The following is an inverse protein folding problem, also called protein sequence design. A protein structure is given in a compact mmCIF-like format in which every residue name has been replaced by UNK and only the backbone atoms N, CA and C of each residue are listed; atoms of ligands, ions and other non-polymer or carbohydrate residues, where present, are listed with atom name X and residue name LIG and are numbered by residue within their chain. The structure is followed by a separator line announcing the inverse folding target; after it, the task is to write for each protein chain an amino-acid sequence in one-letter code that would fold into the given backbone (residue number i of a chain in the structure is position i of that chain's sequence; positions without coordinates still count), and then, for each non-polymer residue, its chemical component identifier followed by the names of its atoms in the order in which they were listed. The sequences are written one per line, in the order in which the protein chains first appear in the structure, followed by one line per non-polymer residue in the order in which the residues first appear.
data_IF_087450968429
#
_entry.id   IF_087450968429
#
_cell.length_a   1.000
_cell.length_b   1.000
_cell.length_c   1.000
_cell.angle_alpha   90.00
_cell.angle_beta   90.00
_cell.angle_gamma   90.00
#
_symmetry.space_group_name_H-M   'P 1'
#
loop_
_entity.id
_entity.type
_entity.pdbx_description
1 polymer ?
#
# COMPACT_ATOMS: atom_id res chain seq x y z
N UNK A 1 10.30 -3.79 28.17
CA UNK A 1 10.15 -3.60 26.67
C UNK A 1 10.22 -4.42 25.45
N UNK A 2 9.80 -4.89 25.29
CA UNK A 2 9.06 -5.57 24.25
C UNK A 2 10.06 -5.04 22.47
N UNK A 3 11.07 -5.64 22.47
CA UNK A 3 11.08 -5.63 21.04
C UNK A 3 10.73 -5.82 20.01
N UNK A 4 10.09 -4.85 19.86
CA UNK A 4 8.56 -5.28 18.44
C UNK A 4 9.48 -5.28 17.53
N UNK A 5 9.70 -6.74 16.91
CA UNK A 5 10.55 -6.79 15.37
C UNK A 5 9.63 -7.31 14.56
N UNK A 6 8.28 -5.99 14.46
CA UNK A 6 7.53 -6.20 13.63
C UNK A 6 7.73 -6.60 11.97
N UNK A 7 8.45 -6.39 11.51
CA UNK A 7 9.06 -6.81 10.23
C UNK A 7 9.07 -7.75 10.19
N UNK A 8 10.21 -8.57 10.94
CA UNK A 8 11.06 -10.22 11.10
C UNK A 8 9.31 -10.96 11.39
N UNK A 9 8.18 -10.68 12.18
CA UNK A 9 7.29 -11.32 12.74
C UNK A 9 6.36 -11.24 11.20
N UNK A 10 6.37 -9.99 10.53
CA UNK A 10 5.18 -9.97 9.52
C UNK A 10 6.14 -11.12 8.32
N UNK A 11 6.92 -11.03 8.18
CA UNK A 11 7.75 -11.96 7.34
C UNK A 11 7.51 -13.56 7.37
N UNK A 12 8.02 -13.90 8.81
CA UNK A 12 7.76 -14.98 9.66
C UNK A 12 6.06 -15.48 9.12
N UNK A 13 5.15 -14.63 9.34
CA UNK A 13 3.60 -14.64 9.01
C UNK A 13 3.49 -15.31 7.64
N UNK A 14 4.01 -14.34 6.71
CA UNK A 14 4.15 -14.68 5.10
C UNK A 14 4.49 -15.72 4.64
N UNK A 15 5.69 -16.62 4.88
CA UNK A 15 6.78 -17.32 4.35
C UNK A 15 6.43 -18.64 5.30
N UNK A 16 5.24 -18.53 6.16
CA UNK A 16 5.15 -19.65 6.78
C UNK A 16 4.62 -20.82 6.01
N UNK A 17 3.61 -19.96 5.17
CA UNK A 17 2.90 -20.94 3.81
C UNK A 17 4.39 -21.30 2.82
N UNK A 18 4.00 -22.63 2.56
CA UNK A 18 4.72 -22.91 1.37
C UNK A 18 4.74 -22.70 -0.20
N UNK A 19 3.45 -22.09 -0.29
CA UNK A 19 3.03 -21.43 -1.41
C UNK A 19 2.82 -19.97 -1.22
N UNK A 20 3.35 -19.46 -0.61
CA UNK A 20 3.32 -17.73 -0.24
C UNK A 20 4.32 -16.92 -1.82
N UNK A 21 4.99 -17.34 -2.32
CA UNK A 21 5.46 -17.25 -3.87
C UNK A 21 4.42 -17.28 -4.95
N UNK A 22 3.70 -18.40 -4.64
CA UNK A 22 2.33 -18.58 -5.55
C UNK A 22 1.25 -17.26 -5.06
N UNK A 23 1.07 -17.01 -4.15
CA UNK A 23 0.11 -15.79 -3.56
C UNK A 23 0.41 -14.71 -3.82
N UNK A 24 1.68 -14.57 -3.80
CA UNK A 24 2.38 -12.86 -3.99
C UNK A 24 1.91 -13.01 -5.49
N UNK A 25 2.32 -13.93 -6.59
CA UNK A 25 2.41 -13.43 -7.99
C UNK A 25 0.93 -13.46 -8.33
N UNK A 26 -0.06 -14.53 -7.74
CA UNK A 26 -1.53 -14.33 -8.07
C UNK A 26 -2.02 -13.11 -8.06
N UNK A 27 -1.49 -12.38 -6.75
CA UNK A 27 -1.79 -11.30 -6.65
C UNK A 27 -1.16 -10.06 -6.93
N UNK A 28 -0.05 -10.02 -7.46
CA UNK A 28 0.37 -9.28 -8.59
C UNK A 28 0.09 -9.57 -9.79
N UNK A 29 -0.45 -10.54 -10.75
CA UNK A 29 -1.71 -10.61 -11.76
C UNK A 29 -2.86 -9.94 -11.67
N UNK A 30 -3.83 -10.49 -10.88
CA UNK A 30 -4.65 -9.51 -10.75
C UNK A 30 -4.58 -7.70 -10.42
N UNK A 31 -3.67 -7.06 -9.90
CA UNK A 31 -3.30 -5.93 -9.99
C UNK A 31 -3.33 -5.45 -10.92
N UNK A 32 -2.61 -6.58 -11.86
CA UNK A 32 -2.79 -5.84 -13.93
C UNK A 32 -4.39 -5.62 -14.40
N UNK A 33 -5.66 -5.92 -13.55
CA UNK A 33 -6.83 -5.66 -13.76
C UNK A 33 -7.16 -4.16 -12.98
N UNK A 34 -7.42 -3.24 -13.28
CA UNK A 34 -7.66 -2.12 -12.94
C UNK A 34 -8.46 -1.82 -12.20
N UNK A 35 -8.95 -1.46 -10.98
CA UNK A 35 -10.16 -1.04 -10.10
C UNK A 35 -10.67 -2.31 -9.45
N UNK A 36 -11.03 -3.26 -10.25
CA UNK A 36 -11.58 -4.59 -9.72
C UNK A 36 -10.79 -5.37 -8.73
N UNK A 37 -9.63 -5.97 -9.43
CA UNK A 37 -8.26 -6.24 -8.95
C UNK A 37 -7.51 -5.37 -8.02
N UNK A 38 -7.19 -4.22 -7.55
CA UNK A 38 -6.63 -3.31 -7.21
C UNK A 38 -7.94 -3.66 -5.47
N UNK A 39 -9.00 -3.51 -5.33
CA UNK A 39 -9.89 -3.67 -4.49
C UNK A 39 -10.16 -5.18 -4.04
N UNK A 40 -9.96 -6.59 -5.15
CA UNK A 40 -9.68 -7.32 -4.19
C UNK A 40 -8.56 -7.72 -3.49
N UNK A 41 -7.07 -7.25 -3.94
CA UNK A 41 -5.95 -7.06 -3.49
C UNK A 41 -6.43 -6.19 -2.18
N UNK A 42 -6.45 -5.29 -2.03
CA UNK A 42 -6.60 -4.56 -0.86
C UNK A 42 -7.72 -5.11 0.17
N UNK A 43 -8.51 -5.98 -0.12
CA UNK A 43 -9.18 -6.62 0.91
C UNK A 43 -8.70 -7.80 1.28
N UNK A 44 -8.36 -8.56 -0.02
CA UNK A 44 -7.19 -9.43 0.67
C UNK A 44 -6.09 -9.43 2.09
N UNK A 45 -5.51 -8.05 1.83
CA UNK A 45 -4.25 -7.44 2.47
C UNK A 45 -4.59 -6.99 3.91
N UNK A 46 -6.07 -6.16 3.67
CA UNK A 46 -7.37 -6.48 5.21
C UNK A 46 -7.83 -7.65 5.94
N UNK A 47 -8.22 -8.46 4.98
CA UNK A 47 -8.61 -9.66 5.92
C UNK A 47 -7.55 -10.18 6.54
N UNK A 48 -6.26 -10.48 5.82
CA UNK A 48 -5.07 -11.18 6.40
C UNK A 48 -4.53 -10.69 7.95
N UNK A 49 -4.61 -8.85 7.16
CA UNK A 49 -4.14 -8.13 8.63
C UNK A 49 -5.11 -8.35 10.01
N UNK A 50 -6.32 -8.62 9.39
CA UNK A 50 -7.57 -8.59 10.45
C UNK A 50 -7.36 -10.15 11.22
N UNK A 51 -7.23 -11.27 10.36
CA UNK A 51 -6.61 -12.37 11.29
C UNK A 51 -5.23 -12.15 12.03
N UNK A 52 -4.28 -11.45 11.54
CA UNK A 52 -2.87 -11.34 12.55
C UNK A 52 -3.36 -10.32 13.51
N UNK A 53 -4.25 -9.67 13.61
CA UNK A 53 -4.37 -8.85 14.42
C UNK A 53 -5.48 -9.58 15.45
N UNK A 54 -6.62 -10.63 15.37
CA UNK A 54 -6.90 -11.65 16.35
C UNK A 54 -5.84 -12.59 16.93
N UNK A 55 -4.88 -12.43 16.32
CA UNK A 55 -3.45 -13.27 16.35
C UNK A 55 -3.92 -14.78 15.91
N UNK A 56 -4.57 -15.11 15.01
CA UNK A 56 -4.33 -15.92 14.17
C UNK A 56 -3.43 -15.78 13.26
N UNK A 57 -2.33 -17.12 13.19
CA UNK A 57 -0.95 -16.94 12.49
C UNK A 57 -1.01 -17.37 11.23
N UNK A 58 -0.36 -16.81 10.07
CA UNK A 58 -0.66 -17.37 8.57
C UNK A 58 -1.15 -16.52 8.03
N UNK A 59 -1.17 -16.15 6.59
CA UNK A 59 -2.05 -15.66 5.34
C UNK A 59 -3.60 -16.64 5.18
N UNK A 60 -4.48 -16.22 4.63
CA UNK A 60 -5.89 -16.99 4.74
C UNK A 60 -5.69 -18.42 3.56
N UNK A 61 -5.50 -19.16 4.28
CA UNK A 61 -5.39 -20.61 3.41
C UNK A 61 -6.14 -20.48 1.81
N UNK A 62 -5.05 -20.58 0.73
CA UNK A 62 -5.36 -20.23 -0.46
C UNK A 62 -7.08 -20.89 -0.96
N UNK A 63 -6.96 -22.46 -0.02
CA UNK A 63 -8.02 -22.92 -0.72
C UNK A 63 -9.25 -22.81 -0.32
N UNK A 64 -9.62 -22.01 0.61
CA UNK A 64 -10.79 -21.40 1.54
C UNK A 64 -10.81 -19.92 0.91
N UNK A 65 -9.69 -18.86 0.05
CA UNK A 65 -10.31 -17.68 -0.37
C UNK A 65 -11.78 -17.51 -0.63
N UNK A 66 -11.83 -16.91 0.23
CA UNK A 66 -13.48 -16.32 -0.24
C UNK A 66 -13.52 -15.08 -1.13
N UNK A 67 -13.41 -15.21 -1.93
CA UNK A 67 -13.45 -14.18 -2.97
C UNK A 67 -14.13 -13.00 -3.06
N UNK A 68 -15.44 -13.24 -2.67
CA UNK A 68 -16.54 -12.19 -2.51
C UNK A 68 -16.73 -11.60 -0.90
N UNK A 69 -15.93 -12.58 -0.02
CA UNK A 69 -15.30 -12.10 1.35
C UNK A 69 -14.16 -10.85 1.31
N UNK A 70 -13.14 -11.11 0.64
CA UNK A 70 -12.15 -10.02 0.09
C UNK A 70 -12.99 -8.86 -0.99
N UNK A 71 -13.44 -9.46 -1.56
CA UNK A 71 -14.18 -7.95 -2.75
C UNK A 71 -14.77 -7.07 -1.58
N UNK A 72 -15.48 -7.67 -0.84
CA UNK A 72 -16.46 -6.67 0.30
C UNK A 72 -15.95 -5.63 0.95
N UNK A 73 -14.74 -6.72 1.80
CA UNK A 73 -13.66 -6.10 2.45
C UNK A 73 -13.30 -5.09 1.99
N UNK A 74 -12.75 -5.11 1.12
CA UNK A 74 -12.13 -4.13 0.13
C UNK A 74 -12.65 -2.69 -0.63
N UNK A 75 -14.14 -2.76 -0.49
CA UNK A 75 -15.26 -2.38 -0.92
C UNK A 75 -14.97 -1.30 0.33
N UNK A 76 -15.42 -2.00 1.22
CA UNK A 76 -15.71 -1.29 2.82
C UNK A 76 -13.89 -0.59 2.95
N UNK A 77 -13.17 -0.47 2.59
CA UNK A 77 -11.56 -0.11 2.90
C UNK A 77 -11.40 0.92 2.23
N UNK A 78 -11.62 0.56 1.20
CA UNK A 78 -11.25 1.64 -0.22
C UNK A 78 -12.59 2.82 0.00
N UNK A 79 -13.71 2.71 0.46
CA UNK A 79 -14.63 3.66 1.31
C UNK A 79 -14.33 4.25 2.28
N UNK A 80 -13.93 3.59 3.38
CA UNK A 80 -13.04 4.51 4.44
C UNK A 80 -11.84 4.97 4.03
N UNK A 81 -11.13 5.04 3.69
CA UNK A 81 -9.68 5.96 2.68
C UNK A 81 -9.84 6.41 1.68
N UNK A 82 -10.85 6.87 1.01
CA UNK A 82 -11.17 7.81 -0.26
C UNK A 82 -10.96 8.90 0.41
N UNK A 83 -11.29 9.71 1.02
CA UNK A 83 -11.14 10.89 1.71
C UNK A 83 -9.47 11.05 1.86
N UNK A 84 -9.13 10.13 2.80
CA UNK A 84 -7.80 10.04 3.10
C UNK A 84 -6.80 10.59 1.88
N UNK A 85 -6.87 9.44 1.30
CA UNK A 85 -5.90 9.92 -0.32
C UNK A 85 -6.49 10.76 -1.16
N UNK A 86 -7.33 11.78 -0.79
CA UNK A 86 -7.64 12.32 -1.30
C UNK A 86 -6.98 14.01 -0.62
N UNK A 87 -6.84 13.81 0.20
CA UNK A 87 -5.78 14.90 1.47
C UNK A 87 -4.44 14.52 1.08
N UNK A 88 -3.84 13.24 1.14
CA UNK A 88 -2.59 12.77 0.49
C UNK A 88 -2.22 13.16 -0.82
N UNK A 89 -2.85 12.84 -1.92
CA UNK A 89 -2.73 13.44 -3.10
C UNK A 89 -3.01 14.87 -2.98
N UNK A 90 -3.62 16.11 -2.57
CA UNK A 90 -3.65 17.30 -2.59
C UNK A 90 -2.17 17.69 -1.89
N UNK A 91 -1.74 16.87 -0.58
CA UNK A 91 -0.28 16.74 -0.24
C UNK A 91 0.49 17.20 -1.39
N UNK A 92 0.85 16.08 -1.91
CA UNK A 92 1.58 15.32 -2.94
C UNK A 92 1.58 16.01 -3.96
N UNK A 93 0.39 17.11 -4.06
CA UNK A 93 0.24 17.66 -5.25
C UNK A 93 1.12 18.90 -5.22
N UNK A 94 0.50 19.76 -3.74
CA UNK A 94 1.22 20.83 -3.49
C UNK A 94 3.01 20.75 -3.34
N UNK A 95 3.71 19.72 -3.17
CA UNK A 95 5.23 19.18 -2.60
C UNK A 95 5.84 19.30 -4.23
N UNK A 96 4.80 18.53 -5.40
CA UNK A 96 5.70 18.33 -6.30
C UNK A 96 5.68 19.80 -7.24
N UNK A 97 4.79 20.66 -7.31
CA UNK A 97 3.85 22.35 -7.16
C UNK A 97 5.29 22.96 -6.97
N UNK A 98 5.87 22.72 -5.75
CA UNK A 98 7.03 23.24 -4.97
C UNK A 98 8.14 23.41 -5.12
N UNK A 99 7.91 21.94 -5.71
CA UNK A 99 9.38 21.20 -6.28
C UNK A 99 9.55 21.70 -8.12
N UNK A 100 8.98 21.30 -8.30
CA UNK A 100 9.04 21.72 -10.15
C UNK A 100 8.90 23.29 -10.47
N UNK A 101 9.69 24.21 -11.03
CA UNK A 101 9.65 24.71 -11.08
C UNK A 101 8.47 25.70 -11.98
N UNK A 102 7.63 26.47 -11.56
CA UNK A 102 6.65 27.67 -12.09
C UNK A 102 6.09 26.80 -13.47
N UNK A 103 6.56 25.98 -14.14
CA UNK A 103 5.81 25.72 -15.68
C UNK A 103 4.55 24.73 -15.25
N UNK A 104 4.56 24.41 -13.99
CA UNK A 104 3.12 23.38 -14.03
C UNK A 104 2.21 24.43 -13.82
N UNK A 105 0.94 24.60 -14.38
CA UNK A 105 0.05 25.26 -14.36
C UNK A 105 -0.84 25.67 -13.15
N UNK A 106 -1.00 26.82 -12.57
CA UNK A 106 -1.95 26.97 -11.57
C UNK A 106 -3.13 26.44 -10.69
N UNK A 107 -3.67 25.80 -11.72
CA UNK A 107 -5.29 25.25 -11.61
C UNK A 107 -5.53 24.16 -10.92
N UNK A 108 -5.84 23.74 -9.34
CA UNK A 108 -5.62 23.01 -8.56
C UNK A 108 -6.78 22.55 -9.18
N UNK A 109 -7.20 21.29 -10.20
CA UNK A 109 -8.08 20.88 -9.84
C UNK A 109 -7.87 19.09 -10.09
N UNK A 110 -9.55 18.94 -9.53
CA UNK A 110 -9.66 17.31 -9.28
C UNK A 110 -8.90 16.10 -9.75
N UNK A 111 -8.62 16.42 -11.44
CA UNK A 111 -8.05 15.88 -11.66
C UNK A 111 -6.59 15.93 -12.01
N UNK A 112 -5.77 16.60 -11.42
CA UNK A 112 -4.59 16.94 -10.72
C UNK A 112 -4.02 16.22 -9.63
N UNK A 113 -5.07 16.46 -8.17
CA UNK A 113 -5.09 15.30 -7.53
C UNK A 113 -5.28 13.86 -8.11
N UNK A 114 -6.23 13.52 -8.63
CA UNK A 114 -6.37 12.08 -8.88
C UNK A 114 -5.10 11.92 -9.97
N UNK A 115 -4.08 12.49 -10.63
CA UNK A 115 -3.52 12.08 -11.64
C UNK A 115 -2.02 11.68 -10.37
N UNK A 116 -1.72 12.70 -9.30
CA UNK A 116 -1.17 12.85 -8.16
C UNK A 116 -0.84 11.48 -7.33
N UNK A 117 -2.17 10.69 -7.39
CA UNK A 117 -2.12 9.42 -6.34
C UNK A 117 -1.92 8.76 -7.97
N UNK A 118 -2.49 8.68 -9.17
CA UNK A 118 -2.35 7.70 -9.99
C UNK A 118 -0.60 7.66 -10.52
N UNK A 119 0.24 8.55 -10.43
CA UNK A 119 1.83 8.64 -10.39
C UNK A 119 2.49 9.13 -9.44
N UNK A 120 2.24 8.39 -8.04
CA UNK A 120 2.45 8.17 -6.84
C UNK A 120 4.34 7.62 -6.98
N UNK A 121 4.00 6.90 -7.73
CA UNK A 121 5.34 6.16 -8.09
C UNK A 121 6.25 7.55 -8.95
N UNK A 122 5.54 7.88 -9.88
CA UNK A 122 6.42 8.87 -11.10
C UNK A 122 6.68 10.34 -9.85
N UNK A 123 5.86 10.22 -9.14
CA UNK A 123 6.07 11.56 -7.89
C UNK A 123 7.31 11.53 -7.20
N UNK A 124 7.24 10.14 -6.65
CA UNK A 124 9.03 10.07 -6.06
C UNK A 124 10.04 9.98 -6.69
N UNK A 125 9.86 9.41 -8.10
CA UNK A 125 11.13 9.39 -8.90
C UNK A 125 11.53 10.88 -9.19
N UNK A 126 10.67 11.66 -9.24
CA UNK A 126 11.46 13.18 -9.15
C UNK A 126 11.60 14.03 -8.49
N UNK A 127 10.95 13.21 -7.27
CA UNK A 127 11.36 14.02 -5.91
C UNK A 127 12.87 13.27 -5.20
N UNK A 128 13.11 11.90 -5.79
CA UNK A 128 14.47 11.36 -5.27
C UNK A 128 15.50 12.88 -6.59
N UNK A 129 15.25 12.98 -7.26
CA UNK A 129 15.98 14.10 -8.30
C UNK A 129 16.72 15.23 -7.14
N UNK A 130 15.80 15.52 -6.45
CA UNK A 130 15.66 16.73 -5.12
C UNK A 130 15.96 16.08 -3.96
N UNK A 131 17.05 15.36 -3.64
CA UNK A 131 17.62 14.42 -2.28
C UNK A 131 17.26 15.46 -1.13
N UNK A 132 17.32 16.72 -0.80
CA UNK A 132 16.86 17.37 0.12
C UNK A 132 15.77 17.32 0.76
N UNK A 133 14.36 17.49 -0.20
CA UNK A 133 13.35 17.13 0.39
C UNK A 133 12.68 15.48 -0.05
N UNK A 134 13.45 14.91 -0.36
CA UNK A 134 12.73 13.08 -0.48
C UNK A 134 12.72 12.72 0.90
N UNK A 135 13.86 12.46 1.79
CA UNK A 135 13.59 11.91 2.55
C UNK A 135 12.41 12.30 3.41
N UNK A 136 12.31 13.77 3.81
CA UNK A 136 11.42 14.10 4.66
C UNK A 136 9.71 14.17 4.15
N UNK A 137 9.97 14.45 3.13
CA UNK A 137 8.59 13.61 2.27
C UNK A 137 8.12 12.61 2.60
N UNK A 138 9.00 11.56 1.95
CA UNK A 138 8.88 9.87 2.00
C UNK A 138 8.53 9.72 3.83
N UNK A 139 9.26 10.50 4.68
CA UNK A 139 9.11 10.09 6.29
C UNK A 139 7.31 10.76 6.56
N UNK A 140 6.92 11.63 6.17
CA UNK A 140 5.74 12.10 6.06
C UNK A 140 4.49 10.97 5.35
N UNK A 141 5.14 10.28 4.32
CA UNK A 141 4.12 9.79 3.56
C UNK A 141 4.22 8.39 4.27
N UNK A 142 4.97 7.88 4.49
CA UNK A 142 5.39 6.37 5.52
C UNK A 142 4.48 6.53 6.61
N UNK A 143 4.30 7.49 7.47
CA UNK A 143 3.45 8.07 8.32
C UNK A 143 1.90 7.89 8.16
N UNK A 144 1.54 8.48 7.16
CA UNK A 144 0.34 8.87 6.47
C UNK A 144 -0.40 7.79 5.84
N UNK A 145 0.51 6.89 4.89
CA UNK A 145 0.48 5.25 5.04
C UNK A 145 -0.34 4.25 6.15
N UNK A 146 0.76 4.54 6.68
CA UNK A 146 0.04 3.50 8.18
C UNK A 146 -1.56 4.16 8.91
N UNK A 147 -1.66 5.50 8.90
CA UNK A 147 -2.31 5.89 9.38
C UNK A 147 -3.63 5.29 8.78
N UNK A 148 -3.68 5.54 7.52
CA UNK A 148 -4.74 4.80 5.88
C UNK A 148 -4.68 3.57 6.48
N UNK A 149 -4.21 2.82 6.85
CA UNK A 149 -4.16 1.25 6.76
C UNK A 149 -4.65 0.99 7.88
N UNK A 150 -4.24 1.56 9.06
CA UNK A 150 -4.67 1.81 10.39
C UNK A 150 -6.78 1.82 10.15
N UNK A 151 -7.13 3.13 9.35
CA UNK A 151 -8.43 3.61 9.55
C UNK A 151 -9.32 2.45 8.32
N UNK A 152 -7.98 1.77 7.49
CA UNK A 152 -8.91 0.51 6.82
C UNK A 152 -9.11 -0.43 7.64
N UNK A 153 -7.96 -1.11 8.66
CA UNK A 153 -8.47 -1.86 9.46
C UNK A 153 -9.95 -2.14 10.41
N UNK A 154 -9.78 -0.95 10.74
CA UNK A 154 -10.88 -0.46 11.45
C UNK A 154 -12.41 -0.71 11.12
N UNK A 155 -12.96 -0.17 9.65
CA UNK A 155 -13.18 -0.55 8.88
C UNK A 155 -13.89 -1.63 8.44
N UNK A 156 -13.02 -2.44 8.54
CA UNK A 156 -12.91 -3.61 8.09
C UNK A 156 -13.02 -4.32 9.61
N UNK A 157 -13.00 -4.14 10.91
CA UNK A 157 -13.25 -4.67 12.09
C UNK A 157 -14.75 -4.59 12.57
N UNK A 158 -15.19 -3.09 12.18
CA UNK A 158 -16.63 -2.49 12.71
C UNK A 158 -17.81 -3.11 11.81
N UNK A 159 -16.93 -3.38 10.82
CA UNK A 159 -18.01 -3.51 9.52
C UNK A 159 -18.52 -2.37 8.95
N UNK A 160 -17.80 -1.41 9.43
CA UNK A 160 -18.43 0.20 9.20
C UNK A 160 -17.64 0.88 8.15
N UNK A 161 -17.62 1.69 6.94
CA UNK A 161 -16.66 2.56 6.69
C UNK A 161 -16.60 3.63 7.68
N UNK A 162 -17.41 3.91 8.30
CA UNK A 162 -17.60 5.24 8.81
C UNK A 162 -16.34 5.36 10.17
N UNK A 163 -16.39 3.96 10.73
CA UNK A 163 -15.05 3.56 11.47
C UNK A 163 -13.85 4.15 11.30
N UNK A 164 -13.38 4.02 9.68
CA UNK A 164 -11.93 4.66 9.34
C UNK A 164 -12.13 5.97 9.04
N UNK A 165 -12.82 7.10 9.63
CA UNK A 165 -13.54 8.18 9.72
C UNK A 165 -12.77 8.91 11.13
N UNK A 166 -13.06 7.73 12.29
CA UNK A 166 -12.83 8.18 13.27
C UNK A 166 -11.54 8.86 13.60
N UNK A 167 -11.05 9.62 13.18
CA UNK A 167 -9.42 10.41 13.27
C UNK A 167 -9.23 10.14 14.97
N UNK A 168 -9.89 10.94 15.35
CA UNK A 168 -9.62 11.17 17.07
C UNK A 168 -9.39 9.83 17.80
N UNK A 169 -10.30 8.55 17.03
CA UNK A 169 -9.81 7.48 18.08
C UNK A 169 -8.15 6.32 17.56
N UNK A 170 -8.56 7.23 16.09
CA UNK A 170 -6.89 6.61 15.33
C UNK A 170 -5.37 7.25 16.47
N UNK A 171 -5.83 8.40 16.36
CA UNK A 171 -4.94 9.36 17.05
C UNK A 171 -4.83 8.90 18.50
N UNK A 172 -5.59 8.46 19.50
CA UNK A 172 -6.16 8.35 20.96
C UNK A 172 -4.76 6.68 20.56
N UNK A 173 -5.00 5.84 19.89
CA UNK A 173 -4.23 4.49 19.84
C UNK A 173 -2.85 4.62 19.18
N UNK A 174 -2.54 5.69 18.98
CA UNK A 174 -1.18 5.80 17.93
C UNK A 174 -0.73 6.99 19.33
N UNK A 175 -1.42 7.83 19.86
CA UNK A 175 -0.82 8.62 21.33
C UNK A 175 -0.61 7.34 22.39
N UNK A 176 -1.34 6.49 22.16
CA UNK A 176 -1.35 4.88 23.15
C UNK A 176 0.12 4.45 22.98
N UNK A 177 0.38 4.23 22.17
CA UNK A 177 1.92 3.58 21.76
C UNK A 177 2.73 4.05 20.19
N UNK A 178 2.98 5.49 20.70
CA UNK A 178 3.87 6.30 19.53
C UNK A 178 5.02 5.21 19.28
N UNK A 179 5.46 4.87 19.80
CA UNK A 179 6.89 4.37 19.96
C UNK A 179 6.99 3.00 18.86
N UNK A 180 5.55 2.23 18.72
CA UNK A 180 5.13 0.79 17.99
C UNK A 180 4.95 1.78 16.69
N UNK A 181 4.10 2.66 16.73
CA UNK A 181 3.56 3.28 15.31
C UNK A 181 4.65 4.17 14.73
N UNK A 182 6.00 4.65 15.28
CA UNK A 182 6.93 4.90 14.32
C UNK A 182 7.61 4.06 14.15
N UNK A 183 8.28 2.88 15.19
CA UNK A 183 8.92 1.67 14.30
C UNK A 183 8.40 1.63 13.16
N UNK A 184 6.79 1.05 12.97
CA UNK A 184 6.11 0.31 11.92
C UNK A 184 6.20 1.50 10.66
N UNK A 185 6.28 2.93 11.18
CA UNK A 185 6.45 3.74 9.87
C UNK A 185 7.86 3.72 9.44
N UNK A 186 8.83 3.48 10.35
CA UNK A 186 10.41 3.76 9.95
C UNK A 186 10.30 2.19 8.97
N UNK A 187 10.02 1.41 9.39
CA UNK A 187 9.91 0.15 8.35
C UNK A 187 9.02 0.45 7.04
N UNK A 188 7.82 0.90 6.91
CA UNK A 188 7.37 1.46 5.97
C UNK A 188 8.02 2.25 4.95
N UNK A 189 9.08 3.11 5.36
CA UNK A 189 9.51 4.44 4.47
C UNK A 189 11.07 3.65 3.77
N UNK A 190 11.52 2.49 4.78
CA UNK A 190 12.49 2.03 3.96
C UNK A 190 12.24 0.79 3.18
N UNK A 191 11.00 0.78 3.29
CA UNK A 191 10.29 -0.64 1.92
C UNK A 191 10.09 0.35 1.27
N UNK A 192 9.23 1.22 1.40
CA UNK A 192 9.02 2.27 0.31
C UNK A 192 10.35 3.04 -0.56
N UNK A 193 10.97 3.27 0.25
CA UNK A 193 12.95 4.01 -0.40
C UNK A 193 13.41 2.42 -1.08
N UNK A 194 13.64 1.49 -1.01
CA UNK A 194 14.38 0.05 -1.59
C UNK A 194 13.13 -0.02 -2.76
N UNK A 195 11.83 -0.01 -2.65
CA UNK A 195 10.47 0.22 -3.81
C UNK A 195 11.25 1.45 -4.69
N UNK A 196 11.35 2.66 -4.22
CA UNK A 196 11.46 3.19 -5.19
C UNK A 196 12.76 2.98 -5.95
N UNK A 197 13.82 2.64 -5.57
CA UNK A 197 15.35 1.93 -5.96
C UNK A 197 14.84 1.48 -7.46
N UNK A 198 13.78 0.55 -6.97
CA UNK A 198 13.52 -1.31 -7.72
C UNK A 198 12.76 -0.36 -8.90
N UNK A 199 11.77 0.43 -8.84
CA UNK A 199 11.06 0.85 -9.76
C UNK A 199 12.03 1.86 -10.90
N UNK A 200 12.86 2.94 -10.11
CA UNK A 200 13.70 3.75 -11.31
C UNK A 200 14.42 2.95 -11.93
N UNK A 201 15.10 2.03 -11.56
CA UNK A 201 15.92 0.95 -12.30
C UNK A 201 15.47 -0.02 -13.20
N UNK A 202 14.08 -0.74 -12.97
CA UNK A 202 13.03 -1.22 -13.89
C UNK A 202 12.76 -0.06 -15.18
N UNK A 203 11.99 1.45 -14.63
CA UNK A 203 11.43 2.15 -15.43
C UNK A 203 12.68 3.25 -16.32
N UNK A 204 14.18 2.33 -16.18
CA UNK A 204 15.34 2.86 -17.09
C UNK A 204 15.20 1.68 -18.36
N UNK A 205 15.14 0.27 -17.91
CA UNK A 205 14.91 -0.32 -18.38
C UNK A 205 14.04 -0.30 -19.52
N UNK A 206 12.72 -0.65 -18.80
CA UNK A 206 11.47 -0.13 -19.53
C UNK A 206 11.69 1.03 -20.85
N UNK A 207 11.92 2.11 -20.94
CA UNK A 207 12.36 3.20 -21.65
C UNK A 207 13.88 2.75 -22.25
N UNK A 208 14.59 2.03 -22.37
CA UNK A 208 15.21 1.66 -23.17
C UNK A 208 13.96 0.35 -24.02
N UNK A 209 13.81 -0.65 -23.55
CA UNK A 209 12.86 -1.32 -24.39
C UNK A 209 12.06 -0.51 -25.50
N UNK A 210 11.52 0.20 -24.71
CA UNK A 210 10.47 1.37 -25.50
C UNK A 210 10.98 2.00 -26.78
N UNK A 211 12.17 2.70 -26.31
CA UNK A 211 13.12 3.07 -27.64
C UNK A 211 13.34 2.29 -28.78
N UNK A 212 13.94 1.09 -28.45
CA UNK A 212 14.63 -0.62 -28.91
C UNK A 212 13.27 -0.75 -30.21
N UNK A 213 11.87 -0.77 -29.41
CA UNK A 213 10.71 -0.91 -29.95
C UNK A 213 9.93 -0.04 -30.96
N UNK A 214 10.67 1.10 -31.15
CA UNK A 214 10.17 2.07 -31.87
C UNK A 214 9.90 1.90 -33.59
N UNK A 215 10.92 1.07 -33.64
CA UNK A 215 10.90 0.09 -35.34
C UNK A 215 10.26 -0.89 -35.43
N UNK A 216 9.84 -1.51 -33.94
CA UNK A 216 8.88 -3.05 -34.32
C UNK A 216 7.30 -2.46 -34.34
N UNK A 217 6.29 -2.37 -35.52
CA UNK A 217 5.09 -2.48 -35.93
C UNK A 217 4.47 -3.36 -35.00
N UNK A 218 4.97 -4.41 -34.86
CA UNK A 218 4.32 -5.66 -33.90
C UNK A 218 3.67 -5.26 -32.17
N UNK A 219 2.21 -5.32 -32.50
CA UNK A 219 1.51 -4.70 -31.34
C UNK A 219 1.79 -5.93 -30.15
N UNK A 220 1.57 -7.50 -30.72
CA UNK A 220 1.90 -8.08 -29.44
C UNK A 220 3.42 -8.49 -28.90
N UNK A 221 3.99 -7.83 -29.92
CA UNK A 221 5.26 -7.55 -28.48
C UNK A 221 5.25 -6.72 -28.07
N UNK A 222 4.84 -5.22 -27.88
CA UNK A 222 4.61 -3.82 -27.73
C UNK A 222 3.58 -4.44 -26.09
N UNK A 223 2.58 -5.19 -26.13
CA UNK A 223 2.19 -5.68 -25.13
C UNK A 223 2.91 -6.65 -24.06
N UNK A 224 3.59 -7.69 -24.90
CA UNK A 224 4.69 -8.37 -23.87
C UNK A 224 5.76 -7.35 -23.28
N UNK A 225 6.51 -6.42 -23.57
CA UNK A 225 6.88 -5.78 -23.29
C UNK A 225 6.55 -4.71 -21.93
N UNK A 226 5.24 -4.51 -22.23
CA UNK A 226 4.40 -3.83 -21.62
C UNK A 226 4.27 -4.66 -20.36
N UNK A 227 4.13 -5.92 -20.23
CA UNK A 227 3.96 -6.89 -19.04
C UNK A 227 4.63 -7.52 -18.39
N UNK A 228 5.89 -7.42 -19.26
CA UNK A 228 7.32 -7.84 -18.69
C UNK A 228 7.93 -6.45 -17.64
N UNK A 229 7.21 -5.46 -17.86
CA UNK A 229 7.80 -4.13 -16.60
C UNK A 229 7.17 -4.33 -15.61
N UNK A 230 5.55 -4.54 -16.15
CA UNK A 230 4.34 -3.94 -15.10
C UNK A 230 4.50 -5.42 -14.02
N UNK A 231 4.69 -6.20 -14.35
CA UNK A 231 4.20 -7.39 -13.73
C UNK A 231 5.63 -7.50 -12.25
N UNK A 232 6.95 -7.34 -12.67
CA UNK A 232 7.88 -7.05 -11.38
C UNK A 232 7.44 -5.49 -10.50
N UNK A 233 6.97 -4.58 -11.29
CA UNK A 233 6.69 -3.71 -10.26
C UNK A 233 5.48 -4.03 -9.17
N UNK A 234 4.35 -4.46 -10.12
CA UNK A 234 3.45 -5.37 -9.20
C UNK A 234 3.76 -6.47 -7.88
N UNK A 235 4.87 -6.96 -8.30
CA UNK A 235 5.52 -8.08 -7.34
C UNK A 235 5.85 -7.54 -6.24
N UNK A 236 6.68 -6.31 -6.56
CA UNK A 236 7.57 -5.50 -5.57
C UNK A 236 6.30 -4.38 -4.80
N UNK A 237 5.56 -3.75 -5.39
CA UNK A 237 4.28 -3.46 -4.47
C UNK A 237 3.60 -4.42 -3.63
N UNK A 238 3.05 -5.28 -4.43
CA UNK A 238 1.97 -6.07 -3.58
C UNK A 238 3.04 -6.86 -2.32
N UNK A 239 4.48 -6.93 -2.45
CA UNK A 239 5.00 -7.82 -1.44
C UNK A 239 5.33 -6.02 -0.17
N UNK A 240 5.52 -5.30 -0.67
CA UNK A 240 5.68 -4.01 0.46
C UNK A 240 4.18 -3.52 0.61
N UNK A 241 3.11 -3.83 0.34
CA UNK A 241 1.76 -3.79 0.65
C UNK A 241 1.16 -4.73 1.75
N UNK A 242 1.48 -5.75 1.70
CA UNK A 242 1.04 -7.24 2.24
C UNK A 242 2.10 -6.80 3.77
N UNK A 243 3.59 -6.61 3.82
CA UNK A 243 4.40 -6.47 4.98
C UNK A 243 3.86 -5.37 5.73
N UNK A 244 2.97 -4.10 4.81
CA UNK A 244 3.00 -3.38 5.82
C UNK A 244 1.48 -2.89 6.21
N UNK A 245 0.59 -4.08 5.66
CA UNK A 245 -0.49 -4.72 6.21
C UNK A 245 -0.61 -5.51 7.10
N UNK A 246 0.31 -6.33 7.09
CA UNK A 246 0.83 -7.62 8.36
C UNK A 246 1.66 -6.19 9.48
N UNK A 247 2.34 -5.82 9.51
CA UNK A 247 2.88 -4.79 10.36
C UNK A 247 1.47 -4.19 11.17
N UNK A 248 1.02 -3.42 10.67
CA UNK A 248 0.23 -2.64 11.27
C UNK A 248 -0.59 -3.57 11.82
N UNK A 249 -1.11 -4.99 11.53
CA UNK A 249 -2.13 -5.97 11.98
C UNK A 249 -1.59 -6.32 12.90
N UNK A 250 -0.39 -6.51 13.07
CA UNK A 250 0.21 -7.14 15.13
C UNK A 250 0.55 -6.02 15.40
N UNK A 251 0.82 -4.69 15.16
CA UNK A 251 0.56 -3.45 16.26
C UNK A 251 -0.78 -3.34 16.82
N UNK A 252 -1.80 -3.34 15.62
CA UNK A 252 -2.97 -3.59 16.00
C UNK A 252 -3.45 -4.43 17.51
N UNK A 253 -3.18 -5.73 17.47
CA UNK A 253 -3.61 -6.72 18.39
C UNK A 253 -3.19 -6.31 19.69
N UNK A 254 -2.54 -5.70 19.85
CA UNK A 254 -1.99 -5.28 21.58
C UNK A 254 -3.71 -4.20 22.48
N UNK A 255 -4.07 -3.56 21.33
CA UNK A 255 -5.35 -3.16 21.59
C UNK A 255 -6.78 -3.68 21.67
N UNK A 256 -6.40 -4.82 21.15
CA UNK A 256 -7.50 -6.12 21.49
C UNK A 256 -8.99 -5.93 20.59
N UNK A 257 -8.76 -4.83 19.35
CA UNK A 257 -9.97 -3.80 19.28
C UNK A 257 -10.48 -5.27 18.25
N UNK A 258 -10.25 -6.06 17.71
CA UNK A 258 -10.38 -7.16 16.65
C UNK A 258 -11.32 -8.09 17.87
N UNK A 259 -10.66 -8.65 18.93
CA UNK A 259 -11.73 -9.43 19.75
C UNK A 259 -13.04 -9.12 20.53
N UNK A 260 -13.05 -7.53 20.65
CA UNK A 260 -14.16 -7.21 21.16
C UNK A 260 -15.54 -7.20 19.99
N UNK A 261 -14.98 -7.07 19.23
CA UNK A 261 -15.86 -7.03 17.63
C UNK A 261 -16.44 -8.29 17.42
N UNK A 262 -16.23 -9.27 17.80
CA UNK A 262 -16.72 -10.59 17.57
C UNK A 262 -16.37 -11.95 18.82
N UNK A 263 -17.22 -11.80 19.92
CA UNK A 263 -17.58 -12.77 21.24
C UNK A 263 -17.73 -14.12 20.81
N UNK A 264 -17.97 -13.99 18.97
CA UNK A 264 -19.29 -14.99 19.24
C UNK A 264 -17.84 -16.08 17.22
N UNK A 265 -17.12 -16.23 17.48
CA UNK A 265 -16.81 -17.10 16.21
C UNK A 265 -16.36 -18.53 16.48
#
# INVERSE_FOLDING_TARGET
MQETKYLSHAWAQLTKDKDWITTILMLSVCMLLPVVGWIWIIGYETEWALLIAQGIEGPPERKNIDIVRCFKSGCHTVAATLSWCVILGSFLYLVLRTVSDASFSPNIDALGIINSLFHFWAAFVILSARSSIFMPVLAVVSLYVNFMVIASLRAAICRNPAAGYQAGHILGMIGRDLNGYLNISGMTMIAMFIGNIVFIALSQVAAAMILLSLGISNMVFRIFLFLMFCLPVAIVYTLISLMDYAMVGLWMRQFNEAGSAHPHL
#
